data_IF_636193057368
#
_entry.id   IF_636193057368
#
_cell.length_a   1.000
_cell.length_b   1.000
_cell.length_c   1.000
_cell.angle_alpha   90.00
_cell.angle_beta   90.00
_cell.angle_gamma   90.00
#
_symmetry.space_group_name_H-M   'P 1'
#
loop_
_entity.id
_entity.type
_entity.pdbx_description
1 polymer ?
#
# COMPACT_ATOMS: atom_id res chain seq x y z
N UNK A 1 -9.37 -15.05 -32.52
CA UNK A 1 -10.00 -15.53 -31.15
C UNK A 1 -10.04 -14.95 -29.90
N UNK A 2 -11.34 -14.50 -29.66
CA UNK A 2 -11.70 -13.85 -28.22
C UNK A 2 -11.76 -15.00 -27.17
N UNK A 3 -10.38 -14.69 -26.29
CA UNK A 3 -10.16 -15.72 -25.30
C UNK A 3 -11.34 -15.39 -24.52
N UNK A 4 -11.88 -16.80 -24.27
CA UNK A 4 -13.14 -17.08 -23.42
C UNK A 4 -13.00 -17.07 -22.03
N UNK A 5 -14.03 -15.94 -21.53
CA UNK A 5 -14.10 -15.44 -20.27
C UNK A 5 -14.71 -16.96 -19.25
N UNK A 6 -13.88 -17.30 -18.50
CA UNK A 6 -14.02 -18.16 -17.85
C UNK A 6 -15.57 -18.17 -16.67
N UNK A 7 -16.78 -19.11 -16.57
CA UNK A 7 -17.54 -18.69 -16.36
C UNK A 7 -18.03 -18.52 -15.07
N UNK A 8 -18.57 -17.57 -14.14
CA UNK A 8 -18.67 -17.38 -12.56
C UNK A 8 -19.01 -18.59 -11.82
N UNK A 9 -20.20 -19.04 -12.56
CA UNK A 9 -20.41 -20.32 -11.95
C UNK A 9 -19.17 -21.37 -11.62
N UNK A 10 -18.59 -21.65 -12.99
CA UNK A 10 -17.51 -22.73 -12.86
C UNK A 10 -16.33 -22.24 -11.85
N UNK A 11 -15.83 -21.08 -12.23
CA UNK A 11 -14.67 -20.89 -10.96
C UNK A 11 -15.10 -19.16 -11.29
N UNK A 12 -15.00 -18.83 -9.43
CA UNK A 12 -15.53 -17.43 -9.87
C UNK A 12 -13.78 -16.65 -9.45
N UNK A 13 -13.05 -16.83 -8.92
CA UNK A 13 -11.43 -16.72 -8.58
C UNK A 13 -10.95 -16.55 -10.11
N UNK A 14 -11.06 -17.54 -11.56
CA UNK A 14 -10.28 -16.79 -12.24
C UNK A 14 -10.99 -15.90 -13.33
N UNK A 15 -12.70 -15.86 -12.98
CA UNK A 15 -13.64 -15.30 -14.11
C UNK A 15 -13.66 -14.02 -13.52
N UNK A 16 -13.30 -13.79 -12.20
CA UNK A 16 -12.61 -12.27 -11.73
C UNK A 16 -11.30 -11.58 -12.20
N UNK A 17 -10.58 -12.48 -12.18
CA UNK A 17 -9.48 -12.21 -12.69
C UNK A 17 -9.41 -11.94 -14.15
N UNK A 18 -9.77 -12.71 -14.83
CA UNK A 18 -10.32 -12.61 -16.11
C UNK A 18 -10.82 -11.59 -16.51
N UNK A 19 -12.09 -10.92 -16.19
CA UNK A 19 -12.50 -9.01 -15.98
C UNK A 19 -11.66 -8.64 -15.96
N UNK A 20 -10.99 -8.44 -14.40
CA UNK A 20 -10.14 -7.34 -14.40
C UNK A 20 -8.60 -7.28 -15.56
N UNK A 21 -8.05 -8.27 -15.74
CA UNK A 21 -6.76 -8.09 -17.20
C UNK A 21 -7.56 -7.57 -18.26
N UNK A 22 -8.78 -8.31 -18.74
CA UNK A 22 -9.79 -8.26 -20.14
C UNK A 22 -9.90 -6.83 -20.31
N UNK A 23 -11.06 -6.39 -18.97
CA UNK A 23 -11.43 -4.96 -18.92
C UNK A 23 -10.23 -4.52 -19.40
N UNK A 24 -8.68 -4.35 -18.70
CA UNK A 24 -7.30 -3.92 -18.92
C UNK A 24 -7.63 -3.04 -17.57
N UNK A 25 -8.38 -3.12 -16.74
CA UNK A 25 -8.17 -2.46 -15.25
C UNK A 25 -6.66 -2.35 -14.15
N UNK A 26 -5.99 -3.67 -14.24
CA UNK A 26 -4.63 -3.89 -13.28
C UNK A 26 -4.07 -4.95 -13.81
N UNK A 27 -2.75 -4.63 -13.21
CA UNK A 27 -1.91 -5.61 -14.36
C UNK A 27 -0.67 -6.46 -12.71
N UNK A 28 -0.43 -7.45 -12.67
CA UNK A 28 0.49 -8.19 -12.13
C UNK A 28 1.47 -7.56 -11.78
N UNK A 29 1.83 -7.01 -9.94
CA UNK A 29 3.54 -6.36 -9.97
C UNK A 29 4.19 -7.36 -10.08
N UNK A 30 5.95 -7.28 -9.83
CA UNK A 30 6.45 -7.71 -9.23
C UNK A 30 6.48 -8.13 -7.61
N UNK A 31 6.34 -7.22 -7.25
CA UNK A 31 5.86 -7.24 -5.97
C UNK A 31 4.54 -8.26 -5.69
N UNK A 32 4.82 -9.67 -4.81
CA UNK A 32 3.73 -9.93 -4.18
C UNK A 32 2.64 -9.17 -3.47
N UNK A 33 1.29 -9.11 -3.82
CA UNK A 33 0.14 -8.55 -2.99
C UNK A 33 0.09 -7.35 -3.34
N UNK A 34 1.09 -6.85 -4.65
CA UNK A 34 0.82 -5.35 -5.29
C UNK A 34 0.26 -5.84 -6.97
N UNK A 35 -0.37 -4.58 -7.59
CA UNK A 35 -0.88 -4.63 -8.71
C UNK A 35 -0.64 -3.15 -9.30
N UNK A 36 0.01 -3.36 -10.84
CA UNK A 36 -0.45 -2.11 -11.64
C UNK A 36 -1.60 -1.26 -12.05
N UNK A 37 -2.42 -0.21 -11.24
CA UNK A 37 -3.82 -0.16 -11.54
C UNK A 37 -3.55 0.35 -12.96
N UNK A 38 -4.29 0.37 -14.01
CA UNK A 38 -4.17 0.63 -15.16
C UNK A 38 -4.80 1.96 -15.35
N UNK A 39 -5.08 2.90 -16.26
CA UNK A 39 -4.88 3.86 -16.72
C UNK A 39 -6.83 3.91 -16.21
N UNK A 40 -7.95 2.76 -16.96
CA UNK A 40 -9.00 2.70 -16.96
C UNK A 40 -9.45 2.12 -15.54
N UNK A 41 -8.66 1.19 -15.25
CA UNK A 41 -9.02 1.25 -13.57
C UNK A 41 -8.83 2.53 -12.96
N UNK A 42 -7.96 2.92 -12.72
CA UNK A 42 -7.55 4.39 -11.91
C UNK A 42 -8.80 5.28 -11.92
N UNK A 43 -9.07 5.17 -13.41
CA UNK A 43 -10.43 6.47 -13.61
C UNK A 43 -11.53 5.90 -13.13
N UNK A 44 -11.71 4.83 -12.77
CA UNK A 44 -12.43 4.16 -11.81
C UNK A 44 -12.17 4.99 -9.91
N UNK A 45 -11.07 4.60 -9.38
CA UNK A 45 -10.92 5.06 -8.31
C UNK A 45 -10.97 6.19 -8.30
N UNK A 46 -10.70 7.18 -8.92
CA UNK A 46 -10.77 8.75 -8.99
C UNK A 46 -12.22 8.97 -9.20
N UNK A 47 -12.88 8.41 -9.67
CA UNK A 47 -14.43 9.47 -9.74
C UNK A 47 -15.09 8.68 -8.43
N UNK A 48 -14.68 7.64 -7.23
CA UNK A 48 -15.09 6.96 -6.53
C UNK A 48 -14.67 7.81 -5.27
N UNK A 49 -12.97 8.26 -4.92
CA UNK A 49 -12.33 9.31 -4.21
C UNK A 49 -13.07 10.41 -4.58
N UNK A 50 -13.57 10.90 -5.87
CA UNK A 50 -14.18 12.52 -5.97
C UNK A 50 -15.44 12.78 -5.34
N UNK A 51 -16.25 11.24 -5.24
CA UNK A 51 -17.39 11.25 -4.88
C UNK A 51 -17.68 11.17 -3.15
N UNK A 52 -16.86 10.37 -2.51
CA UNK A 52 -16.63 10.33 -1.25
C UNK A 52 -15.59 11.63 -0.35
N UNK A 53 -15.02 12.42 -1.41
CA UNK A 53 -14.64 13.70 -1.00
C UNK A 53 -15.94 14.87 -0.94
N UNK A 54 -16.34 14.90 -1.80
CA UNK A 54 -17.73 16.15 -1.64
C UNK A 54 -18.35 15.47 -0.49
N UNK A 55 -18.83 13.99 -0.51
CA UNK A 55 -19.81 13.85 0.96
C UNK A 55 -19.00 14.33 2.49
N UNK A 56 -17.66 14.39 2.50
CA UNK A 56 -16.84 14.23 3.77
C UNK A 56 -16.84 15.96 3.52
N UNK A 57 -16.57 16.68 2.75
CA UNK A 57 -16.89 17.83 2.92
C UNK A 57 -18.20 19.19 2.89
N UNK A 58 -19.38 17.96 2.52
CA UNK A 58 -20.56 18.61 2.91
C UNK A 58 -21.19 17.98 4.37
N UNK A 59 -19.81 17.46 5.25
CA UNK A 59 -20.65 17.56 6.47
C UNK A 59 -19.32 18.05 7.22
N UNK A 60 -18.11 18.89 6.52
CA UNK A 60 -17.89 19.71 7.28
C UNK A 60 -16.19 19.11 7.82
N UNK A 61 -16.22 18.33 7.28
CA UNK A 61 -14.54 17.16 7.67
C UNK A 61 -13.50 17.62 6.29
N UNK A 62 -12.27 17.72 6.85
CA UNK A 62 -11.37 18.80 6.20
C UNK A 62 -10.43 17.66 5.97
N UNK A 63 -9.68 17.65 4.83
CA UNK A 63 -8.62 16.50 4.28
C UNK A 63 -7.70 16.93 4.94
N UNK A 64 -6.39 16.17 5.60
CA UNK A 64 -4.93 15.74 5.80
C UNK A 64 -4.43 15.26 5.28
N UNK A 65 -2.87 15.15 5.18
CA UNK A 65 -1.88 14.24 4.93
C UNK A 65 -1.12 14.25 5.92
N UNK A 66 -0.68 12.69 6.64
CA UNK A 66 -0.04 12.50 7.35
C UNK A 66 1.51 12.06 6.93
N UNK A 67 2.27 11.87 7.18
CA UNK A 67 3.41 10.91 6.67
C UNK A 67 2.98 9.62 6.76
N UNK A 68 3.81 8.95 5.61
CA UNK A 68 3.91 7.40 5.40
C UNK A 68 4.17 6.76 6.23
N UNK A 69 5.42 6.91 7.00
CA UNK A 69 6.57 6.99 8.02
C UNK A 69 5.65 7.00 9.24
N UNK A 70 5.74 5.84 10.31
CA UNK A 70 5.69 5.94 11.85
C UNK A 70 6.65 5.87 12.40
N UNK A 71 7.37 6.27 13.40
CA UNK A 71 8.64 5.57 14.07
C UNK A 71 7.71 4.32 14.93
N UNK A 72 9.01 3.40 15.29
CA UNK A 72 8.51 2.18 15.81
C UNK A 72 7.89 2.08 17.16
N UNK A 73 8.57 2.76 18.13
CA UNK A 73 8.58 3.79 19.27
C UNK A 73 6.63 4.69 19.27
N UNK A 74 6.18 5.01 18.59
CA UNK A 74 4.96 5.32 18.42
C UNK A 74 3.90 4.22 18.26
N UNK A 75 4.31 3.21 16.86
CA UNK A 75 3.67 2.30 16.54
C UNK A 75 4.01 1.51 17.84
N UNK A 76 4.65 1.50 18.24
CA UNK A 76 4.84 0.65 19.89
C UNK A 76 3.86 0.67 20.97
N UNK A 77 3.03 2.00 21.48
CA UNK A 77 2.55 2.71 22.31
C UNK A 77 1.20 2.18 21.94
N UNK A 78 0.71 2.13 20.83
CA UNK A 78 -1.08 1.64 20.45
C UNK A 78 -1.00 0.50 20.10
N UNK A 79 0.04 -0.56 19.87
CA UNK A 79 -0.19 -1.72 20.29
C UNK A 79 -0.13 -2.22 21.25
N UNK A 80 0.16 -1.88 22.52
CA UNK A 80 0.11 -2.34 24.10
C UNK A 80 -1.42 -1.85 24.44
N UNK A 81 -2.39 -1.15 23.29
CA UNK A 81 -3.60 -0.96 23.99
C UNK A 81 -4.87 -1.59 23.12
N UNK A 82 -4.31 -2.03 21.91
CA UNK A 82 -5.23 -2.82 20.64
C UNK A 82 -4.60 -3.81 20.45
N UNK A 83 -5.38 -5.00 21.32
CA UNK A 83 -5.76 -6.47 21.11
C UNK A 83 -6.17 -7.08 19.53
N UNK A 84 -4.75 -7.26 19.03
CA UNK A 84 -5.10 -7.54 17.16
C UNK A 84 -4.52 -6.54 16.36
N UNK A 85 -3.87 -5.51 17.15
CA UNK A 85 -3.23 -4.62 16.05
C UNK A 85 -2.10 -5.27 15.20
N UNK A 86 -2.49 -4.95 13.91
CA UNK A 86 -1.79 -5.37 12.48
C UNK A 86 -0.43 -5.57 12.55
N UNK A 87 0.46 -6.51 13.04
CA UNK A 87 1.79 -6.84 13.14
C UNK A 87 2.60 -6.62 11.86
N UNK A 88 1.80 -7.14 10.71
CA UNK A 88 2.10 -7.49 9.68
C UNK A 88 2.79 -6.26 8.91
N UNK A 89 3.60 -5.03 8.91
CA UNK A 89 4.06 -4.09 8.91
C UNK A 89 5.51 -4.19 8.00
N UNK A 90 5.52 -3.57 6.58
CA UNK A 90 6.68 -3.16 6.14
C UNK A 90 7.90 -2.35 7.23
N UNK A 91 8.79 -2.85 7.24
CA UNK A 91 9.92 -2.48 8.21
C UNK A 91 11.07 -1.47 7.40
N UNK A 92 11.35 0.14 7.23
CA UNK A 92 12.23 0.65 6.80
C UNK A 92 13.46 0.58 7.69
N UNK A 93 14.19 0.11 7.74
CA UNK A 93 15.80 -0.27 8.53
C UNK A 93 16.98 0.52 8.07
N UNK A 94 16.93 0.92 6.82
CA UNK A 94 18.37 1.65 6.70
C UNK A 94 17.78 2.97 5.60
N UNK A 95 18.64 4.04 5.32
CA UNK A 95 17.59 5.22 4.78
C UNK A 95 19.02 5.28 2.94
N UNK A 96 19.49 4.47 2.87
CA UNK A 96 21.06 4.58 1.66
C UNK A 96 21.23 3.05 0.99
N UNK A 97 21.32 2.98 -0.13
CA UNK A 97 22.15 1.95 -1.03
C UNK A 97 23.15 2.47 -0.97
N UNK A 98 24.33 1.27 -1.49
CA UNK A 98 25.46 1.92 -2.16
C UNK A 98 25.71 1.03 -3.11
N UNK A 99 26.95 1.06 -3.96
CA UNK A 99 27.07 -0.26 -4.82
C UNK A 99 27.92 -1.58 -4.26
N UNK A 100 27.75 -2.15 -5.08
CA UNK A 100 28.95 -3.55 -4.07
C UNK A 100 29.72 -3.43 -4.53
N UNK A 101 30.88 -3.18 -3.60
CA UNK A 101 31.88 -3.57 -3.62
C UNK A 101 32.69 -4.80 -4.66
N UNK A 102 31.86 -5.63 -4.72
CA UNK A 102 32.06 -6.84 -5.66
C UNK A 102 32.00 -6.63 -7.14
N UNK A 103 31.05 -5.38 -7.71
CA UNK A 103 30.74 -5.54 -8.82
C UNK A 103 29.53 -5.57 -9.22
N UNK A 104 28.65 -6.44 -8.28
CA UNK A 104 27.13 -7.41 -8.54
C UNK A 104 25.87 -6.43 -8.35
N UNK A 105 25.96 -5.03 -8.53
CA UNK A 105 25.03 -3.98 -8.32
C UNK A 105 25.05 -3.23 -7.11
N UNK A 106 23.71 -2.92 -6.61
CA UNK A 106 23.29 -2.15 -5.66
C UNK A 106 23.38 -3.01 -4.34
N UNK A 107 23.65 -2.64 -2.94
CA UNK A 107 23.39 -3.03 -1.72
C UNK A 107 23.09 -2.04 -0.78
N UNK A 108 22.27 -2.73 0.57
CA UNK A 108 21.90 -1.83 1.60
C UNK A 108 23.21 -1.62 2.25
N UNK A 109 23.60 0.37 2.39
CA UNK A 109 24.60 0.45 3.45
C UNK A 109 24.24 -0.09 4.69
N UNK A 110 24.89 -1.02 5.32
CA UNK A 110 25.02 -1.35 6.33
C UNK A 110 25.72 0.27 7.97
N UNK A 111 26.38 1.16 6.94
CA UNK A 111 26.46 2.04 8.29
C UNK A 111 25.37 3.02 7.85
N UNK A 112 24.82 3.28 6.98
CA UNK A 112 23.14 3.89 7.07
C UNK A 112 22.13 3.25 7.52
N UNK A 113 22.42 2.75 8.23
CA UNK A 113 21.36 2.21 9.49
C UNK A 113 20.58 3.45 10.48
N UNK A 114 19.20 3.19 10.30
CA UNK A 114 18.54 4.43 10.81
C UNK A 114 18.12 4.16 12.28
N UNK A 115 18.62 5.46 13.56
CA UNK A 115 18.76 5.26 14.82
C UNK A 115 17.33 4.37 15.45
N UNK A 116 16.32 4.66 14.86
CA UNK A 116 14.94 3.95 15.08
C UNK A 116 14.21 3.26 13.62
N UNK A 117 13.97 2.35 13.88
CA UNK A 117 12.98 1.60 12.90
C UNK A 117 11.62 2.72 12.00
N UNK A 118 11.70 3.02 11.15
CA UNK A 118 10.47 3.21 10.25
C UNK A 118 9.42 2.39 10.13
N UNK A 119 8.10 2.07 10.11
CA UNK A 119 7.18 1.66 10.12
C UNK A 119 6.47 2.41 8.39
N UNK A 120 5.95 1.85 7.49
CA UNK A 120 5.01 2.20 6.87
C UNK A 120 3.74 1.91 7.10
N UNK A 121 2.89 3.05 7.51
CA UNK A 121 1.75 3.33 8.20
C UNK A 121 0.21 2.24 7.34
N UNK A 122 0.03 1.01 8.22
CA UNK A 122 -1.52 -0.21 7.74
C UNK A 122 -2.12 0.84 8.49
N UNK A 123 -2.29 1.79 9.32
CA UNK A 123 -3.65 2.80 9.63
C UNK A 123 -2.85 4.14 10.23
N UNK A 124 -3.56 5.23 10.16
CA UNK A 124 -3.27 6.40 10.41
C UNK A 124 -3.11 7.34 12.05
N UNK A 125 -3.98 6.12 12.64
CA UNK A 125 -4.49 6.24 14.16
C UNK A 125 -3.09 6.75 15.22
N UNK A 126 -2.16 6.13 15.02
CA UNK A 126 -0.85 6.25 15.79
C UNK A 126 -0.26 7.87 15.46
N UNK A 127 -0.13 7.97 14.00
CA UNK A 127 -0.06 9.38 13.89
C UNK A 127 -0.74 10.38 13.70
N UNK A 128 -2.18 10.40 14.29
CA UNK A 128 -2.86 11.31 14.14
C UNK A 128 -2.88 11.79 15.51
N UNK A 129 -2.95 10.72 16.57
CA UNK A 129 -2.93 11.00 18.00
C UNK A 129 -1.83 11.13 18.65
N UNK A 130 -0.57 11.21 17.78
CA UNK A 130 0.92 11.96 18.67
C UNK A 130 1.34 13.34 17.41
N UNK A 131 0.61 14.00 16.91
CA UNK A 131 0.94 14.82 16.54
C UNK A 131 0.26 15.93 17.54
#
# INVERSE_FOLDING_TARGET
MAKEITSREENYSQWYNDLVVKADLADNSAVRGCMVIKPYGYAIWEKIQAQLDMMFKDTGHVNAYFPLFIPKSFFSKEASHVEGFAKECAVVTHYRLKNDPNGKGIVVDEDAKLEEELIVRPTSETIIWNT
#
